data_IF_270245560268
#
_entry.id   IF_270245560268
#
_cell.length_a   1.000
_cell.length_b   1.000
_cell.length_c   1.000
_cell.angle_alpha   90.00
_cell.angle_beta   90.00
_cell.angle_gamma   90.00
#
_symmetry.space_group_name_H-M   'P 1'
#
loop_
_entity.id
_entity.type
_entity.pdbx_description
1 polymer ?
#
# COMPACT_ATOMS: atom_id res chain seq x y z
N UNK A 1 -26.49 -14.08 -0.09
CA UNK A 1 -27.08 -12.38 -0.14
C UNK A 1 -25.83 -11.75 -0.56
N UNK A 2 -25.40 -10.95 -1.16
CA UNK A 2 -24.26 -10.07 -1.48
C UNK A 2 -24.67 -9.15 -0.40
N UNK A 3 -23.41 -8.66 0.16
CA UNK A 3 -23.33 -8.22 1.45
C UNK A 3 -24.00 -6.99 1.28
N UNK A 4 -24.19 -6.02 2.09
CA UNK A 4 -25.05 -4.64 1.61
C UNK A 4 -23.74 -3.64 1.98
N UNK A 5 -23.81 -2.65 0.68
CA UNK A 5 -22.50 -1.77 0.64
C UNK A 5 -22.86 -1.28 2.46
N UNK A 6 -20.94 -1.33 2.85
CA UNK A 6 -21.25 -0.66 4.17
C UNK A 6 -20.83 1.04 3.96
N UNK A 7 -21.77 1.82 4.93
CA UNK A 7 -21.22 2.92 5.01
C UNK A 7 -20.03 3.76 4.97
N UNK A 8 -19.48 4.96 3.70
CA UNK A 8 -18.28 5.41 3.76
C UNK A 8 -17.94 5.87 5.03
N UNK A 9 -16.62 5.57 4.92
CA UNK A 9 -15.73 6.09 6.38
C UNK A 9 -15.08 7.35 5.81
N UNK A 10 -14.48 8.42 7.01
CA UNK A 10 -13.99 9.12 7.06
C UNK A 10 -13.23 9.47 5.99
N UNK A 11 -12.77 10.23 5.28
CA UNK A 11 -11.72 10.48 4.36
C UNK A 11 -10.47 10.68 5.32
N UNK A 12 -9.61 10.28 4.95
CA UNK A 12 -8.13 10.17 5.44
C UNK A 12 -7.57 11.60 4.59
N UNK A 13 -7.29 12.78 5.70
CA UNK A 13 -6.95 14.36 4.50
C UNK A 13 -5.21 14.16 5.35
N UNK A 14 -4.75 13.15 5.81
CA UNK A 14 -3.63 13.55 6.08
C UNK A 14 -2.42 13.32 5.09
N UNK A 15 -1.44 14.30 4.96
CA UNK A 15 -0.39 13.74 4.08
C UNK A 15 0.79 12.76 4.86
N UNK A 16 0.42 11.77 4.67
CA UNK A 16 1.40 10.83 4.77
C UNK A 16 2.87 10.50 4.57
N UNK A 17 3.22 11.81 4.02
CA UNK A 17 4.59 11.84 3.24
C UNK A 17 5.75 11.98 4.30
N UNK A 18 5.29 13.00 5.59
CA UNK A 18 6.09 13.44 6.74
C UNK A 18 6.59 12.15 7.32
N UNK A 19 6.13 10.94 7.42
CA UNK A 19 6.32 9.50 7.93
C UNK A 19 7.79 9.18 7.39
N UNK A 20 8.44 9.77 6.37
CA UNK A 20 9.27 9.41 5.82
C UNK A 20 10.75 9.85 5.93
N UNK A 21 10.70 11.09 6.91
CA UNK A 21 11.10 11.71 7.71
C UNK A 21 11.48 11.67 9.20
N UNK A 22 10.33 11.56 9.55
CA UNK A 22 9.63 11.57 10.77
C UNK A 22 9.65 9.37 11.68
N UNK A 23 8.98 9.11 10.73
CA UNK A 23 8.72 7.43 11.07
C UNK A 23 7.32 8.14 11.75
N UNK A 24 6.75 6.92 11.83
CA UNK A 24 5.27 7.18 12.29
C UNK A 24 4.99 6.72 13.60
N UNK A 25 4.07 7.78 14.56
CA UNK A 25 3.88 7.38 15.92
C UNK A 25 2.61 6.56 16.24
N UNK A 26 2.26 6.42 15.39
CA UNK A 26 0.56 5.44 15.21
C UNK A 26 1.00 3.75 15.25
N UNK A 27 1.76 3.55 14.33
CA UNK A 27 2.82 2.33 14.08
C UNK A 27 4.23 2.16 15.06
N UNK A 28 4.50 2.68 14.92
CA UNK A 28 6.32 2.60 15.42
C UNK A 28 7.17 2.60 14.56
N UNK A 29 6.74 2.78 13.45
CA UNK A 29 7.45 2.46 11.97
C UNK A 29 8.42 3.71 12.10
N UNK A 30 9.70 3.38 11.64
CA UNK A 30 10.67 3.89 10.95
C UNK A 30 11.00 3.62 9.88
N UNK A 31 11.58 4.70 8.84
CA UNK A 31 11.98 4.57 7.47
C UNK A 31 13.40 3.50 7.56
N UNK A 32 13.38 2.34 6.74
CA UNK A 32 14.21 1.32 6.50
C UNK A 32 15.44 2.30 5.47
N UNK A 33 16.46 2.40 5.58
CA UNK A 33 17.86 2.03 4.14
C UNK A 33 16.62 1.43 2.84
N UNK A 34 16.63 1.91 2.19
CA UNK A 34 15.55 2.01 0.50
C UNK A 34 16.47 0.28 0.28
N UNK A 35 16.99 -0.05 0.22
CA UNK A 35 17.78 -1.24 -0.17
C UNK A 35 16.76 -2.38 0.39
N UNK A 36 16.22 -2.21 1.87
CA UNK A 36 15.44 -3.56 2.60
C UNK A 36 14.19 -3.43 2.13
N UNK A 37 13.46 -1.90 1.29
CA UNK A 37 12.44 -2.61 0.75
C UNK A 37 11.68 -3.69 0.18
N UNK A 38 12.77 -4.04 -0.49
CA UNK A 38 12.79 -5.52 -1.44
C UNK A 38 11.99 -6.73 -0.37
N UNK A 39 13.17 -6.68 0.62
CA UNK A 39 13.33 -7.56 1.66
C UNK A 39 11.65 -7.48 2.85
N UNK A 40 11.32 -6.46 3.24
CA UNK A 40 10.40 -5.93 3.88
C UNK A 40 9.05 -5.97 3.52
N UNK A 41 8.91 -5.88 2.01
CA UNK A 41 7.83 -5.97 1.37
C UNK A 41 7.16 -7.46 1.37
N UNK A 42 8.44 -8.16 0.95
CA UNK A 42 8.05 -9.87 0.72
C UNK A 42 7.56 -10.74 2.25
N UNK A 43 8.16 -9.64 3.49
CA UNK A 43 7.88 -10.41 4.89
C UNK A 43 6.26 -10.12 4.93
N UNK A 44 5.90 -9.26 4.41
CA UNK A 44 4.64 -8.99 4.61
C UNK A 44 3.34 -10.23 3.86
N UNK A 45 3.79 -10.63 3.37
CA UNK A 45 3.22 -11.58 2.28
C UNK A 45 2.23 -12.58 3.20
N UNK A 46 2.80 -13.62 4.41
CA UNK A 46 2.53 -14.40 4.71
C UNK A 46 1.56 -13.59 6.15
N UNK A 47 2.18 -12.45 6.27
CA UNK A 47 1.15 -11.91 7.65
C UNK A 47 -0.26 -11.13 7.41
N UNK A 48 -0.32 -10.80 5.50
CA UNK A 48 -1.60 -10.66 5.04
C UNK A 48 -2.49 -11.95 4.78
N UNK A 49 -1.58 -13.08 4.06
CA UNK A 49 -2.37 -14.40 3.71
C UNK A 49 -2.60 -15.04 5.01
N UNK A 50 -2.46 -15.12 6.25
CA UNK A 50 -3.05 -14.85 7.78
C UNK A 50 -4.19 -14.36 8.23
N UNK A 51 -4.31 -12.92 7.96
CA UNK A 51 -5.36 -11.67 7.83
C UNK A 51 -6.62 -12.23 7.26
N UNK A 52 -6.27 -12.75 5.90
CA UNK A 52 -7.45 -12.85 5.15
C UNK A 52 -8.43 -13.99 5.28
N UNK A 53 -7.06 -14.84 5.70
CA UNK A 53 -8.43 -16.43 6.54
C UNK A 53 -8.84 -16.25 7.37
N UNK A 54 -8.76 -15.42 9.01
CA UNK A 54 -9.93 -15.10 9.77
C UNK A 54 -11.15 -15.23 9.49
N UNK A 55 -12.33 -16.02 9.86
CA UNK A 55 -13.13 -15.82 9.63
C UNK A 55 -13.89 -14.22 10.01
N UNK A 56 -13.62 -13.87 10.44
CA UNK A 56 -14.69 -12.06 10.46
C UNK A 56 -13.39 -11.29 9.89
N UNK A 57 -12.69 -11.63 8.72
CA UNK A 57 -12.10 -10.62 7.67
C UNK A 57 -12.83 -9.84 6.97
N UNK A 58 -14.71 -9.72 6.71
CA UNK A 58 -15.37 -9.07 6.01
C UNK A 58 -15.96 -8.23 7.34
N UNK A 59 -16.03 -8.33 8.27
CA UNK A 59 -16.39 -7.70 9.75
C UNK A 59 -16.02 -6.25 9.86
N UNK A 60 -16.78 -5.13 9.91
CA UNK A 60 -16.01 -4.00 10.31
C UNK A 60 -16.72 -3.64 11.54
N UNK A 61 -15.34 -4.14 12.17
CA UNK A 61 -15.67 -3.92 14.24
C UNK A 61 -16.23 -2.53 14.29
N UNK A 62 -15.33 -1.24 13.78
CA UNK A 62 -15.27 0.24 13.93
C UNK A 62 -15.94 0.62 12.76
N UNK A 63 -17.00 1.17 13.18
CA UNK A 63 -17.68 2.15 11.29
C UNK A 63 -17.05 2.99 11.22
N UNK A 64 -15.45 3.87 12.04
CA UNK A 64 -14.81 4.72 10.88
C UNK A 64 -13.38 3.83 10.40
N UNK A 65 -13.19 2.66 10.24
CA UNK A 65 -11.79 2.24 9.64
C UNK A 65 -13.06 1.06 8.88
N UNK A 66 -11.87 0.73 7.42
CA UNK A 66 -12.25 -0.56 6.74
C UNK A 66 -12.40 -2.01 7.44
N UNK A 67 -12.51 -3.14 6.72
CA UNK A 67 -12.74 -4.38 7.22
C UNK A 67 -11.11 -4.98 7.50
N UNK A 68 -10.75 -5.84 7.68
CA UNK A 68 -9.16 -6.66 7.48
C UNK A 68 -9.09 -6.73 5.19
N UNK A 69 -10.71 -7.43 5.47
CA UNK A 69 -10.95 -7.84 4.04
C UNK A 69 -10.59 -6.38 3.08
N UNK A 70 -10.64 -5.41 2.93
CA UNK A 70 -10.99 -4.39 2.34
C UNK A 70 -9.55 -3.64 2.27
N UNK A 71 -8.75 -3.44 4.06
CA UNK A 71 -7.20 -3.25 3.72
C UNK A 71 -6.58 -4.47 2.90
N UNK A 72 -6.84 -5.57 2.74
CA UNK A 72 -6.14 -6.49 1.99
C UNK A 72 -6.51 -6.19 0.83
N UNK A 73 -7.31 -5.92 0.27
CA UNK A 73 -7.54 -5.06 -1.59
C UNK A 73 -7.27 -3.94 -1.20
N UNK A 74 -7.06 -2.71 -0.23
CA UNK A 74 -6.23 -1.63 -0.39
C UNK A 74 -4.51 -2.03 -0.61
N UNK A 75 -4.16 -2.99 0.28
CA UNK A 75 -2.47 -3.23 0.19
C UNK A 75 -2.38 -4.00 -0.95
N UNK A 76 -2.84 -4.99 -1.92
CA UNK A 76 -3.05 -5.22 -3.29
C UNK A 76 -3.11 -4.17 -4.02
N UNK A 77 -3.86 -3.07 -4.48
CA UNK A 77 -3.85 -1.99 -5.09
C UNK A 77 -2.60 -1.03 -4.59
N UNK A 78 -2.07 -1.04 -3.70
CA UNK A 78 -0.63 -0.34 -3.45
C UNK A 78 0.23 -0.68 -4.28
N UNK A 79 0.46 -1.93 -4.23
CA UNK A 79 1.29 -2.99 -4.56
C UNK A 79 1.59 -2.85 -6.43
N UNK A 80 0.70 -2.56 -6.92
CA UNK A 80 -0.03 -2.43 -8.33
C UNK A 80 0.44 -1.16 -8.77
N UNK A 81 -0.18 0.21 -7.96
CA UNK A 81 0.17 1.23 -7.87
C UNK A 81 1.41 1.68 -7.91
N UNK A 82 2.14 1.57 -7.01
CA UNK A 82 3.47 1.72 -6.58
C UNK A 82 4.75 1.00 -7.22
N UNK A 83 4.21 -0.28 -8.05
CA UNK A 83 5.12 -0.86 -8.86
C UNK A 83 4.90 -0.56 -9.98
N UNK A 84 3.79 0.49 -10.66
CA UNK A 84 3.98 1.38 -11.84
C UNK A 84 4.41 2.79 -11.99
N UNK A 85 4.55 3.08 -10.61
CA UNK A 85 5.26 4.38 -10.28
C UNK A 85 6.71 4.37 -10.25
N UNK A 86 7.19 3.29 -9.45
CA UNK A 86 8.43 3.24 -10.00
C UNK A 86 8.68 2.43 -11.05
N UNK A 87 8.09 2.21 -11.96
CA UNK A 87 8.64 1.97 -13.41
C UNK A 87 8.86 3.44 -14.50
N UNK A 88 7.24 4.43 -13.86
CA UNK A 88 8.43 5.73 -14.61
C UNK A 88 9.47 5.88 -14.16
N UNK A 89 9.68 6.16 -12.87
CA UNK A 89 10.69 7.35 -11.83
C UNK A 89 11.90 6.07 -12.70
N UNK A 90 11.88 5.08 -13.18
CA UNK A 90 12.99 4.12 -13.71
C UNK A 90 13.10 4.66 -15.26
N UNK A 91 12.28 4.96 -15.80
CA UNK A 91 11.86 4.79 -17.34
C UNK A 91 12.08 6.16 -17.45
N UNK A 92 11.12 7.20 -17.42
CA UNK A 92 10.60 8.39 -17.63
C UNK A 92 11.76 9.45 -16.70
N UNK A 93 11.89 10.79 -17.71
CA UNK A 93 12.57 11.73 -17.07
C UNK A 93 11.77 12.86 -15.97
N UNK A 94 11.98 12.61 -15.01
CA UNK A 94 11.05 13.38 -13.77
C UNK A 94 9.38 13.54 -14.17
N UNK A 95 8.89 11.91 -14.47
CA UNK A 95 7.53 11.93 -14.39
C UNK A 95 6.69 12.74 -13.63
N UNK A 96 5.16 13.05 -13.73
CA UNK A 96 4.33 13.24 -13.02
C UNK A 96 3.32 12.06 -12.81
N UNK A 97 3.23 11.29 -12.04
CA UNK A 97 2.74 10.30 -11.89
C UNK A 97 1.08 10.60 -11.25
N UNK A 98 -0.39 10.18 -11.36
CA UNK A 98 -1.46 10.48 -10.85
C UNK A 98 -1.59 10.18 -9.70
N UNK A 99 -1.98 11.30 -8.39
CA UNK A 99 -2.77 10.58 -7.05
C UNK A 99 -3.48 10.05 -7.33
N UNK A 100 -4.09 9.35 -6.13
CA UNK A 100 -5.30 8.06 -5.80
C UNK A 100 -6.09 8.50 -4.83
N UNK A 101 -7.24 8.04 -4.52
CA UNK A 101 -8.37 8.47 -3.98
C UNK A 101 -8.57 6.79 -3.47
N UNK A 102 -8.19 6.40 -2.09
CA UNK A 102 -8.00 4.99 -1.71
C UNK A 102 -9.31 4.47 -1.72
N UNK A 103 -10.12 6.22 -1.12
CA UNK A 103 -11.61 5.64 -0.89
C UNK A 103 -12.90 5.38 -1.84
N UNK A 104 -12.29 6.35 -2.97
CA UNK A 104 -13.21 6.38 -4.22
C UNK A 104 -12.78 4.97 -4.99
N UNK A 105 -11.50 3.94 -4.59
CA UNK A 105 -11.39 2.78 -5.28
C UNK A 105 -11.39 1.63 -4.45
N UNK A 106 -11.90 2.20 -3.18
CA UNK A 106 -12.54 1.16 -2.02
C UNK A 106 -14.14 0.65 -2.46
N UNK A 107 -14.73 1.66 -2.90
CA UNK A 107 -15.69 1.39 -3.45
C UNK A 107 -16.21 1.15 -5.06
N UNK A 108 -15.32 1.42 -5.98
CA UNK A 108 -15.77 1.62 -6.96
C UNK A 108 -15.41 -0.04 -7.44
N UNK A 109 -14.61 -0.67 -6.42
CA UNK A 109 -13.46 -2.07 -6.18
C UNK A 109 -14.81 -2.91 -6.13
N UNK A 110 -15.30 -2.74 -5.17
CA UNK A 110 -16.09 -3.15 -4.26
C UNK A 110 -15.41 -4.23 -2.92
N UNK A 111 -14.95 -3.46 -2.57
CA UNK A 111 -13.55 -4.35 -1.78
C UNK A 111 -14.10 -4.78 -0.84
N UNK A 112 -15.73 -4.42 -0.13
CA UNK A 112 -16.59 -5.28 1.43
C UNK A 112 -16.51 -6.68 0.82
N UNK A 113 -17.03 -6.59 -0.72
CA UNK A 113 -17.44 -7.98 -1.04
C UNK A 113 -16.74 -8.98 -2.00
N UNK A 114 -15.01 -8.47 -2.16
CA UNK A 114 -14.44 -9.42 -2.61
C UNK A 114 -14.21 -10.61 -1.98
N UNK A 115 -13.60 -11.78 -2.76
CA UNK A 115 -13.40 -13.04 -2.71
C UNK A 115 -12.08 -12.94 -1.83
N UNK A 116 -11.96 -12.82 -0.01
CA UNK A 116 -10.64 -12.93 0.75
C UNK A 116 -9.45 -14.01 -0.01
N UNK A 117 -9.76 -15.12 -0.88
CA UNK A 117 -8.61 -15.84 -1.07
C UNK A 117 -8.23 -15.60 -2.39
N UNK A 118 -9.00 -14.92 -3.58
CA UNK A 118 -8.77 -14.37 -4.28
C UNK A 118 -7.83 -13.47 -4.32
N UNK A 119 -8.04 -12.01 -3.86
CA UNK A 119 -7.34 -11.34 -2.78
C UNK A 119 -6.15 -11.66 -1.96
N UNK A 120 -5.97 -12.48 -1.33
CA UNK A 120 -4.61 -13.20 -0.71
C UNK A 120 -3.69 -13.57 -1.96
N UNK A 121 -4.03 -14.45 -3.05
CA UNK A 121 -3.30 -14.63 -4.27
C UNK A 121 -2.95 -13.46 -4.58
N UNK A 122 -3.82 -12.65 -5.16
CA UNK A 122 -3.61 -11.55 -5.68
C UNK A 122 -2.37 -10.35 -5.29
N UNK A 123 -3.03 -10.20 -3.47
CA UNK A 123 -1.75 -9.58 -2.91
C UNK A 123 -0.33 -10.27 -3.20
N UNK A 124 -0.32 -11.45 -3.04
CA UNK A 124 0.93 -12.25 -2.82
C UNK A 124 1.72 -12.15 -4.60
N UNK A 125 1.26 -12.06 -5.98
CA UNK A 125 1.52 -12.07 -6.98
C UNK A 125 2.04 -10.16 -6.97
N UNK A 126 1.18 -9.40 -6.54
CA UNK A 126 1.31 -7.59 -6.60
C UNK A 126 2.44 -7.31 -5.64
N UNK A 127 2.86 -8.01 -4.29
CA UNK A 127 4.13 -7.87 -3.52
C UNK A 127 5.18 -8.43 -4.07
N UNK A 128 5.30 -9.42 -4.49
CA UNK A 128 6.21 -10.10 -5.47
C UNK A 128 7.11 -9.55 -6.32
N UNK A 129 5.97 -8.89 -7.11
CA UNK A 129 6.58 -8.15 -8.35
C UNK A 129 6.33 -7.10 -8.05
N UNK A 130 6.40 -5.73 -7.39
CA UNK A 130 6.83 -4.85 -6.63
C UNK A 130 8.26 -5.28 -6.25
N UNK A 131 7.76 -5.80 -4.83
CA UNK A 131 9.45 -6.23 -4.62
C UNK A 131 10.71 -6.66 -5.55
N UNK A 132 10.59 -7.28 -6.63
CA UNK A 132 10.77 -7.36 -7.69
C UNK A 132 11.94 -6.32 -8.66
N UNK A 133 11.04 -5.16 -8.69
CA UNK A 133 11.08 -4.28 -9.42
C UNK A 133 12.67 -3.53 -8.43
N UNK A 134 11.62 -3.20 -6.63
CA UNK A 134 12.55 -2.37 -5.74
C UNK A 134 14.11 -3.59 -5.71
N UNK A 135 14.43 -4.51 -5.70
CA UNK A 135 15.32 -5.45 -5.56
C UNK A 135 16.53 -5.18 -6.81
N UNK A 136 15.79 -4.45 -8.45
CA UNK A 136 16.54 -4.41 -9.94
C UNK A 136 16.81 -2.89 -9.37
N UNK A 137 16.57 -1.84 -8.43
CA UNK A 137 16.86 -0.51 -8.36
C UNK A 137 18.52 -0.71 -8.18
N UNK A 138 19.15 0.19 -9.61
CA UNK A 138 20.87 0.12 -8.80
C UNK A 138 21.21 1.19 -8.25
N UNK A 139 22.15 1.01 -7.63
CA UNK A 139 22.92 2.41 -6.47
C UNK A 139 22.11 3.76 -6.97
N UNK A 140 22.87 4.05 -8.44
CA UNK A 140 22.31 5.80 -8.83
C UNK A 140 21.13 6.03 -9.16
N UNK A 141 20.28 4.70 -9.41
CA UNK A 141 19.11 4.75 -9.51
C UNK A 141 17.67 5.81 -8.46
N UNK A 142 18.23 5.60 -7.29
CA UNK A 142 17.89 5.72 -5.89
C UNK A 142 17.06 7.28 -5.90
N UNK A 143 18.22 8.44 -6.54
CA UNK A 143 17.67 9.33 -6.30
C UNK A 143 16.85 10.42 -7.68
N UNK A 144 16.67 9.03 -8.35
CA UNK A 144 15.53 9.64 -9.39
C UNK A 144 14.76 10.42 -9.15
N UNK A 145 13.62 11.36 -9.47
CA UNK A 145 12.71 11.75 -9.01
C UNK A 145 11.46 11.92 -10.18
N UNK A 146 10.54 12.27 -9.66
CA UNK A 146 9.16 12.45 -10.37
C UNK A 146 8.19 13.23 -9.06
N UNK A 147 7.02 13.78 -9.55
CA UNK A 147 6.11 14.46 -8.55
C UNK A 147 4.70 13.63 -8.68
N UNK A 148 4.19 13.74 -8.02
CA UNK A 148 2.86 13.12 -7.55
C UNK A 148 2.19 14.41 -8.26
N UNK A 149 0.83 13.57 -9.03
CA UNK A 149 -0.17 15.30 -9.73
C UNK A 149 -0.69 16.39 -8.49
N UNK A 150 -0.80 15.72 -7.35
CA UNK A 150 -0.81 16.45 -5.78
C UNK A 150 -0.04 17.57 -5.56
N UNK A 151 1.51 17.26 -6.49
CA UNK A 151 2.74 18.62 -5.56
C UNK A 151 3.43 18.21 -5.42
N UNK A 152 3.16 16.78 -4.78
CA UNK A 152 3.96 16.07 -3.49
C UNK A 152 5.72 15.29 -4.30
N UNK A 153 6.39 15.95 -4.03
CA UNK A 153 8.30 15.63 -4.99
C UNK A 153 8.31 14.15 -4.15
N UNK A 154 9.26 13.13 -4.98
CA UNK A 154 9.51 11.98 -4.41
C UNK A 154 10.82 11.94 -5.64
N UNK A 155 11.52 10.66 -4.51
CA UNK A 155 12.37 9.67 -5.19
C UNK A 155 12.08 8.35 -5.33
N UNK A 156 13.21 7.45 -5.71
CA UNK A 156 12.81 6.42 -5.87
C UNK A 156 12.79 5.53 -4.55
N UNK A 157 13.66 6.27 -3.53
CA UNK A 157 14.44 5.70 -2.08
C UNK A 157 12.90 6.41 -1.44
N UNK A 158 12.11 7.56 -1.57
CA UNK A 158 11.33 8.27 -0.62
C UNK A 158 9.76 7.60 -0.74
N UNK A 159 9.91 7.10 -2.72
CA UNK A 159 8.82 6.40 -2.63
C UNK A 159 8.54 5.15 -1.97
N UNK A 160 9.88 4.70 -2.21
CA UNK A 160 10.02 2.91 -1.56
C UNK A 160 9.45 2.64 0.08
N UNK A 161 10.00 3.79 0.40
CA UNK A 161 9.77 4.44 1.80
C UNK A 161 8.33 4.56 2.41
N UNK A 162 7.79 5.11 1.31
CA UNK A 162 6.49 5.88 2.14
C UNK A 162 5.93 4.21 1.36
N UNK A 163 5.77 3.92 0.38
CA UNK A 163 5.06 1.96 -0.28
C UNK A 163 5.30 1.45 1.26
N UNK A 164 6.20 1.02 1.52
CA UNK A 164 6.91 0.13 2.72
C UNK A 164 5.81 0.48 4.15
N UNK A 165 5.88 2.27 4.69
CA UNK A 165 4.71 2.45 5.20
C UNK A 165 3.74 1.77 5.34
N UNK A 166 2.71 2.24 4.26
CA UNK A 166 1.90 1.85 4.07
C UNK A 166 1.41 -0.17 3.99
N UNK A 167 1.91 -0.54 3.53
CA UNK A 167 1.43 -1.83 3.63
C UNK A 167 1.48 -2.38 4.81
N UNK A 168 2.52 -2.05 6.12
CA UNK A 168 3.00 -2.16 7.11
C UNK A 168 2.44 -1.64 8.64
N UNK A 169 1.98 -0.49 8.29
CA UNK A 169 0.80 0.18 8.61
C UNK A 169 -0.37 -0.47 8.88
N UNK A 170 -0.92 -0.68 7.75
CA UNK A 170 -2.36 -1.40 7.75
C UNK A 170 -2.42 -3.23 8.20
N UNK A 171 -0.62 -3.92 8.73
CA UNK A 171 -1.04 -4.70 9.17
C UNK A 171 -1.18 -4.38 10.60
N UNK A 172 -0.47 -3.40 11.25
CA UNK A 172 -0.93 -2.83 12.64
C UNK A 172 -2.60 -2.57 12.45
N UNK A 173 -3.09 -1.93 11.86
CA UNK A 173 -4.65 -1.72 11.91
C UNK A 173 -5.44 -3.17 11.81
N UNK A 174 -5.26 -3.95 11.30
CA UNK A 174 -5.64 -5.24 11.40
C UNK A 174 -4.96 -6.07 12.73
N UNK A 175 -3.95 -5.91 13.17
CA UNK A 175 -3.56 -6.38 14.54
C UNK A 175 -3.01 -8.02 13.91
N UNK A 176 -1.96 -7.44 12.28
CA UNK A 176 -1.40 -8.92 11.55
C UNK A 176 0.36 -8.84 12.02
#
# INVERSE_FOLDING_TARGET
MAAAEPAAIPPDTKDWTWVIEQGCPECGWTPPPATEVATRVRATTPRWEAVLRRPDVAVRDRPERWSALEYGCHVRDVCLIFGGRLTQLLTEDDPTFADWDQDAAARAGGYHAQDPSTVAGEYTEAAAHTAGLFAAVRPEQWQRRGTRSNGSPFTVATLGAYFLHDLEHHLVDVAG
#
